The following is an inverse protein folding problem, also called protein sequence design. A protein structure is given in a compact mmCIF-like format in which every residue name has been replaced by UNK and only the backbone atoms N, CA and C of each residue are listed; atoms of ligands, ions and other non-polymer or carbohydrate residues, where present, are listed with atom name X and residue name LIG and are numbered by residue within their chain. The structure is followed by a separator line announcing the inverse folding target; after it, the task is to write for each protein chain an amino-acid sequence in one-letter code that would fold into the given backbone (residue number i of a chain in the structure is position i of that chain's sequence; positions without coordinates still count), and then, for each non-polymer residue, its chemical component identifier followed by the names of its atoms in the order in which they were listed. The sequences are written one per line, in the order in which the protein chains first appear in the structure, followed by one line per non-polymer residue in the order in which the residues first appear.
data_IF_238631911938
#
_entry.id   IF_238631911938
#
_cell.length_a   1.000
_cell.length_b   1.000
_cell.length_c   1.000
_cell.angle_alpha   90.00
_cell.angle_beta   90.00
_cell.angle_gamma   90.00
#
_symmetry.space_group_name_H-M   'P 1'
#
loop_
_entity.id
_entity.type
_entity.pdbx_description
1 polymer ?
#
# COMPACT_ATOMS: atom_id res chain seq x y z
N UNK A 1 1.00 -2.14 -31.70
CA UNK A 1 0.53 -1.03 -31.78
C UNK A 1 0.99 -0.37 -30.61
N UNK A 2 1.89 0.97 -30.97
CA UNK A 2 2.32 1.48 -29.86
C UNK A 2 1.60 2.96 -29.95
N UNK A 3 0.35 2.68 -29.43
CA UNK A 3 -0.29 4.20 -28.85
C UNK A 3 -0.12 4.08 -27.38
N UNK A 4 1.42 5.34 -27.52
CA UNK A 4 1.40 6.00 -26.21
C UNK A 4 0.73 6.50 -25.41
N UNK A 5 0.00 6.67 -24.24
CA UNK A 5 -0.41 6.72 -23.44
C UNK A 5 -0.63 8.42 -23.04
N UNK A 6 -1.22 9.05 -23.94
CA UNK A 6 -1.36 10.59 -24.06
C UNK A 6 -1.62 11.48 -22.34
N UNK A 7 -1.16 10.97 -21.77
CA UNK A 7 -0.75 11.59 -20.01
C UNK A 7 -1.56 13.36 -20.15
N UNK A 8 -1.07 14.15 -21.33
CA UNK A 8 -0.99 15.83 -21.29
C UNK A 8 -2.81 16.10 -21.87
N UNK A 9 -3.09 15.39 -22.22
CA UNK A 9 -4.17 14.86 -22.90
C UNK A 9 -5.42 14.77 -21.60
N UNK A 10 -4.84 13.95 -20.87
CA UNK A 10 -6.03 13.23 -19.68
C UNK A 10 -5.84 14.74 -18.64
N UNK A 11 -4.66 14.92 -18.54
CA UNK A 11 -4.55 15.83 -17.34
C UNK A 11 -5.24 17.27 -17.94
N UNK A 12 -5.62 17.57 -19.00
CA UNK A 12 -6.27 18.80 -19.64
C UNK A 12 -7.48 18.32 -19.80
N UNK A 13 -8.21 17.16 -19.82
CA UNK A 13 -9.72 16.71 -20.20
C UNK A 13 -10.31 16.29 -18.62
N UNK A 14 -9.00 15.67 -17.74
CA UNK A 14 -9.96 15.50 -16.28
C UNK A 14 -9.03 16.52 -15.20
N UNK A 15 -8.70 18.11 -15.85
CA UNK A 15 -7.64 18.57 -14.62
C UNK A 15 -7.83 19.33 -13.31
N UNK A 16 -9.22 18.72 -12.63
CA UNK A 16 -9.15 19.11 -11.52
C UNK A 16 -8.90 18.34 -10.30
N UNK A 17 -8.92 17.26 -10.94
CA UNK A 17 -8.73 15.81 -10.30
C UNK A 17 -7.22 15.61 -10.17
N UNK A 18 -6.42 15.98 -10.98
CA UNK A 18 -4.70 15.67 -12.01
C UNK A 18 -3.56 16.38 -11.16
N UNK A 19 -2.57 15.58 -11.06
CA UNK A 19 -1.37 16.79 -11.03
C UNK A 19 -0.87 15.87 -11.81
N UNK A 20 0.12 16.82 -13.11
CA UNK A 20 1.39 15.98 -14.02
C UNK A 20 2.16 17.58 -14.20
N UNK A 21 3.17 16.66 -13.93
CA UNK A 21 4.57 17.63 -14.28
C UNK A 21 5.47 16.54 -14.91
N UNK A 22 5.56 16.52 -16.28
CA UNK A 22 6.65 15.62 -16.87
C UNK A 22 7.44 15.62 -16.53
N UNK A 23 8.43 16.75 -16.20
CA UNK A 23 9.87 17.65 -15.97
C UNK A 23 10.06 16.95 -14.74
N UNK A 24 9.46 17.09 -13.85
CA UNK A 24 9.48 16.78 -12.39
C UNK A 24 9.31 15.07 -12.29
N UNK A 25 8.63 14.84 -12.66
CA UNK A 25 8.22 13.00 -12.89
C UNK A 25 7.22 12.34 -13.95
N UNK A 26 7.45 11.01 -14.31
CA UNK A 26 7.04 10.90 -15.60
C UNK A 26 5.49 10.35 -15.31
N UNK A 27 5.27 10.07 -13.93
CA UNK A 27 3.54 10.05 -13.64
C UNK A 27 2.85 10.78 -13.57
N UNK A 28 1.47 10.51 -13.75
CA UNK A 28 0.61 11.72 -13.09
C UNK A 28 -0.15 11.09 -12.30
N UNK A 29 -0.38 12.36 -11.42
CA UNK A 29 -1.14 11.87 -9.87
C UNK A 29 -3.00 12.01 -10.52
N UNK A 30 -3.31 11.03 -9.60
CA UNK A 30 -5.35 11.40 -9.63
C UNK A 30 -5.80 11.50 -8.30
N UNK A 31 -6.17 12.05 -8.22
CA UNK A 31 -7.12 11.84 -6.42
C UNK A 31 -8.55 12.54 -6.72
N UNK A 32 -9.45 11.26 -6.36
CA UNK A 32 -10.71 11.81 -6.86
C UNK A 32 -11.40 12.71 -5.31
N UNK A 33 -11.07 12.88 -4.82
CA UNK A 33 -11.10 13.42 -3.56
C UNK A 33 -9.91 14.08 -2.25
N UNK A 34 -9.88 14.91 -1.24
CA UNK A 34 -8.99 14.79 -0.91
C UNK A 34 -8.68 13.52 0.13
N UNK A 35 -9.53 12.90 0.38
CA UNK A 35 -8.70 11.96 1.16
C UNK A 35 -9.43 10.20 0.39
N UNK A 36 -9.71 10.42 -0.78
CA UNK A 36 -9.11 9.22 -1.43
C UNK A 36 -7.92 8.34 -1.94
N UNK A 37 -8.02 7.75 -2.34
CA UNK A 37 -6.49 6.71 -2.66
C UNK A 37 -5.84 7.38 -3.78
N UNK A 38 -4.60 7.65 -3.61
CA UNK A 38 -3.99 8.53 -4.87
C UNK A 38 -3.79 7.11 -5.82
N UNK A 39 -4.12 7.65 -7.33
CA UNK A 39 -3.87 6.81 -8.09
C UNK A 39 -2.62 7.29 -9.03
N UNK A 40 -1.64 7.05 -9.27
CA UNK A 40 -0.29 6.98 -10.16
C UNK A 40 -0.30 6.77 -11.46
N UNK A 41 -0.61 7.36 -12.38
CA UNK A 41 -0.73 6.65 -13.97
C UNK A 41 0.67 6.72 -14.49
N UNK A 42 1.01 6.07 -15.81
CA UNK A 42 2.18 5.92 -16.39
C UNK A 42 1.75 6.22 -18.12
N UNK A 43 2.33 6.14 -18.59
CA UNK A 43 2.40 6.36 -20.28
C UNK A 43 2.07 5.28 -20.83
N UNK A 44 1.78 4.15 -20.44
CA UNK A 44 2.13 2.66 -20.45
C UNK A 44 0.67 2.43 -19.99
N UNK A 45 -0.18 2.67 -19.84
CA UNK A 45 -1.70 3.03 -19.04
C UNK A 45 -1.37 1.72 -17.47
N UNK A 46 0.01 1.97 -17.14
CA UNK A 46 0.02 0.96 -16.19
C UNK A 46 -0.31 2.31 -14.94
N UNK A 47 -0.66 1.83 -13.47
CA UNK A 47 -1.11 2.33 -12.66
C UNK A 47 -1.04 1.53 -11.00
N UNK A 48 -0.80 2.91 -10.17
CA UNK A 48 -0.75 2.49 -9.13
C UNK A 48 -1.76 2.91 -8.16
N UNK A 49 -2.42 2.28 -7.04
CA UNK A 49 -3.55 2.96 -6.34
C UNK A 49 -3.03 2.66 -4.79
N UNK A 50 -2.39 3.98 -4.60
CA UNK A 50 -1.98 3.96 -2.85
C UNK A 50 -3.09 4.92 -1.47
N UNK A 51 -3.01 4.11 -0.52
CA UNK A 51 -3.46 4.75 0.20
C UNK A 51 -5.20 4.04 0.52
N UNK A 52 -5.57 3.38 -0.49
CA UNK A 52 -6.76 2.96 0.14
C UNK A 52 -7.00 2.04 1.57
N UNK A 53 -8.01 1.75 2.24
CA UNK A 53 -7.91 1.25 4.04
C UNK A 53 -8.82 0.28 3.72
N UNK A 54 -9.55 -0.26 2.58
CA UNK A 54 -9.65 -1.86 2.46
C UNK A 54 -9.22 -2.18 1.04
N UNK A 55 -9.45 -3.43 0.52
CA UNK A 55 -9.32 -4.28 -0.82
C UNK A 55 -10.99 -3.61 -1.48
N UNK A 56 -11.98 -3.36 -0.95
CA UNK A 56 -12.74 -2.91 -1.71
C UNK A 56 -12.95 -1.66 -2.16
N UNK A 57 -12.32 -0.82 -1.12
CA UNK A 57 -12.11 0.79 -1.25
C UNK A 57 -11.30 0.71 -2.67
N UNK A 58 -10.29 -0.40 -2.71
CA UNK A 58 -8.90 -0.18 -4.07
C UNK A 58 -9.25 -0.64 -5.32
N UNK A 59 -10.37 -1.43 -5.03
CA UNK A 59 -11.42 -2.08 -6.42
C UNK A 59 -12.19 -1.26 -6.89
N UNK A 60 -13.03 -0.20 -5.76
CA UNK A 60 -14.11 0.53 -6.08
C UNK A 60 -13.43 2.34 -7.35
N UNK A 61 -12.08 2.49 -6.31
CA UNK A 61 -11.35 3.58 -7.25
C UNK A 61 -10.63 2.95 -8.23
N UNK A 62 -9.98 1.70 -8.47
CA UNK A 62 -9.93 1.47 -9.77
C UNK A 62 -10.97 1.23 -10.42
N UNK A 63 -12.57 0.68 -10.45
CA UNK A 63 -13.17 1.10 -11.51
C UNK A 63 -13.57 2.18 -11.62
N UNK A 64 -13.35 3.03 -10.79
CA UNK A 64 -14.05 4.69 -11.40
C UNK A 64 -12.46 5.09 -12.14
N UNK A 65 -11.79 5.01 -11.92
CA UNK A 65 -10.23 5.04 -12.77
C UNK A 65 -11.05 4.35 -13.88
N UNK A 66 -10.85 3.80 -14.24
CA UNK A 66 -10.79 3.00 -15.50
C UNK A 66 -12.16 3.03 -16.35
N UNK A 67 -13.48 3.57 -15.95
CA UNK A 67 -13.92 4.19 -16.38
C UNK A 67 -14.00 5.51 -17.10
N UNK A 68 -13.36 6.24 -16.32
CA UNK A 68 -12.65 7.57 -16.72
C UNK A 68 -11.69 7.63 -17.54
N UNK A 69 -11.04 6.59 -17.97
CA UNK A 69 -10.67 6.12 -19.21
C UNK A 69 -11.17 5.92 -20.36
N UNK A 70 -12.16 5.16 -20.25
CA UNK A 70 -12.93 4.77 -20.89
C UNK A 70 -14.00 5.66 -21.79
N UNK A 71 -14.07 6.45 -20.54
CA UNK A 71 -15.20 7.34 -21.40
C UNK A 71 -14.39 8.75 -22.05
N UNK A 72 -13.15 8.84 -22.13
CA UNK A 72 -12.19 9.94 -22.74
C UNK A 72 -11.85 9.10 -23.39
N UNK A 73 -11.88 7.58 -23.92
CA UNK A 73 -11.90 7.34 -25.02
C UNK A 73 -9.88 6.85 -25.47
N UNK A 74 -9.03 6.51 -23.94
CA UNK A 74 -7.91 6.29 -23.77
C UNK A 74 -7.47 4.75 -23.70
N UNK A 75 -8.87 3.82 -22.80
CA UNK A 75 -8.91 3.05 -23.48
C UNK A 75 -9.81 2.12 -23.64
N UNK A 76 -10.30 1.05 -24.51
CA UNK A 76 -11.13 0.42 -25.19
C UNK A 76 -12.83 -0.31 -24.45
N UNK A 77 -12.09 -0.28 -23.12
CA UNK A 77 -12.82 -0.84 -22.06
C UNK A 77 -12.42 -0.65 -20.55
N UNK A 78 -13.60 -0.07 -19.51
CA UNK A 78 -12.82 -0.26 -18.64
C UNK A 78 -12.61 -1.32 -17.75
N UNK A 79 -11.57 -2.10 -17.84
CA UNK A 79 -11.22 -3.54 -17.15
C UNK A 79 -9.81 -3.50 -17.96
N UNK A 80 -9.16 -4.40 -16.71
CA UNK A 80 -7.86 -5.36 -16.72
C UNK A 80 -7.99 -6.31 -15.62
N UNK A 81 -7.24 -7.53 -16.52
CA UNK A 81 -6.96 -8.69 -15.89
C UNK A 81 -5.96 -8.95 -14.46
N UNK A 82 -5.10 -7.91 -14.59
CA UNK A 82 -3.15 -8.33 -13.63
C UNK A 82 -3.76 -7.62 -12.59
N UNK A 83 -4.42 -6.19 -12.41
CA UNK A 83 -4.74 -5.64 -10.31
C UNK A 83 -4.48 -6.86 -9.29
N UNK A 84 -3.44 -6.21 -8.98
CA UNK A 84 -3.23 -7.18 -7.88
C UNK A 84 -2.72 -6.21 -6.56
N UNK A 85 -3.30 -6.65 -5.21
CA UNK A 85 -2.78 -6.09 -4.17
C UNK A 85 -1.39 -6.57 -3.84
N UNK A 86 -0.05 -5.58 -3.92
CA UNK A 86 0.97 -6.47 -3.27
C UNK A 86 1.61 -5.98 -2.36
N UNK A 87 1.62 -4.71 -1.68
CA UNK A 87 2.08 -4.47 -0.44
C UNK A 87 0.45 -3.93 0.50
N UNK A 88 0.38 -5.15 1.36
CA UNK A 88 -0.53 -4.57 2.68
C UNK A 88 0.70 -4.51 3.48
N UNK A 89 -0.05 -2.99 4.32
CA UNK A 89 0.70 -2.49 5.56
C UNK A 89 -0.88 -1.87 6.42
N UNK A 90 -0.70 -3.38 7.54
CA UNK A 90 -1.79 -3.20 8.55
C UNK A 90 -1.23 -2.71 9.96
N UNK A 91 -2.05 -2.24 10.56
CA UNK A 91 -1.52 -1.80 11.80
C UNK A 91 -2.44 -2.20 13.53
N UNK A 92 -1.97 -2.03 14.41
CA UNK A 92 -2.93 -2.44 15.18
C UNK A 92 -2.38 -1.44 16.52
N UNK A 93 -2.86 -1.45 17.45
CA UNK A 93 -2.68 -1.13 18.83
C UNK A 93 -3.11 -2.09 19.98
N UNK A 94 -1.65 -2.73 20.75
CA UNK A 94 -2.14 -3.12 21.90
C UNK A 94 -2.43 -2.66 23.02
N UNK A 95 -2.97 -2.68 23.69
CA UNK A 95 -3.62 -2.27 25.41
C UNK A 95 -2.37 -1.64 26.54
N UNK A 96 -1.38 -1.69 26.30
CA UNK A 96 -0.19 -1.49 27.07
C UNK A 96 1.12 -1.08 26.42
N UNK A 97 1.80 -0.32 27.29
CA UNK A 97 3.20 -0.29 26.89
C UNK A 97 4.23 -1.30 26.50
N UNK A 98 5.17 -1.29 25.77
CA UNK A 98 5.59 -2.64 25.92
C UNK A 98 7.24 -2.34 25.90
N UNK A 99 8.10 -3.39 26.86
CA UNK A 99 8.68 -3.38 26.94
C UNK A 99 9.99 -3.92 25.42
N UNK A 100 10.24 -3.32 24.88
CA UNK A 100 11.23 -3.71 23.51
C UNK A 100 12.42 -4.62 23.91
N UNK A 101 12.99 -4.40 24.75
CA UNK A 101 14.47 -5.03 25.19
C UNK A 101 14.02 -6.56 25.69
N UNK A 102 12.89 -6.84 26.78
CA UNK A 102 12.77 -7.69 27.08
C UNK A 102 11.82 -8.87 26.11
N UNK A 103 11.15 -7.58 24.83
CA UNK A 103 10.55 -8.40 23.72
C UNK A 103 11.63 -9.23 22.53
N UNK A 104 12.41 -8.08 22.50
CA UNK A 104 13.95 -8.70 21.99
C UNK A 104 14.39 -10.06 22.13
N UNK A 105 14.62 -10.43 23.44
CA UNK A 105 15.08 -10.98 24.41
C UNK A 105 14.10 -12.44 23.85
N UNK A 106 12.59 -12.34 23.96
CA UNK A 106 11.94 -13.46 24.25
C UNK A 106 11.38 -14.16 22.77
N UNK A 107 11.60 -12.75 21.99
CA UNK A 107 11.34 -13.30 20.03
C UNK A 107 12.86 -14.10 19.87
N UNK A 108 13.40 -13.79 20.14
CA UNK A 108 15.05 -14.07 19.99
C UNK A 108 15.72 -13.49 18.95
N UNK A 109 16.98 -13.21 19.13
CA UNK A 109 17.80 -12.38 18.96
C UNK A 109 18.42 -12.00 17.39
N UNK A 110 18.56 -13.23 16.72
CA UNK A 110 18.66 -13.98 15.27
C UNK A 110 17.34 -13.31 14.49
N UNK A 111 16.33 -13.36 15.14
CA UNK A 111 14.82 -12.95 14.24
C UNK A 111 14.52 -10.90 14.74
N UNK A 112 14.82 -10.60 15.82
CA UNK A 112 14.96 -9.17 16.05
C UNK A 112 15.96 -8.10 15.92
N UNK A 113 16.01 -7.31 15.50
CA UNK A 113 16.56 -6.30 15.30
C UNK A 113 16.35 -4.76 16.15
N UNK A 114 17.01 -4.54 17.81
CA UNK A 114 16.38 -3.41 18.28
C UNK A 114 17.78 -2.67 18.86
N UNK A 115 17.81 -1.40 18.13
CA UNK A 115 19.10 -0.47 18.55
C UNK A 115 18.28 1.32 18.36
N UNK A 116 17.48 1.24 19.80
CA UNK A 116 16.77 2.27 19.96
C UNK A 116 17.35 3.72 19.67
N UNK A 117 18.74 3.75 19.79
CA UNK A 117 19.44 4.97 19.11
C UNK A 117 19.33 5.20 17.41
N UNK A 118 19.31 4.36 16.84
CA UNK A 118 18.96 4.09 15.63
C UNK A 118 18.02 4.45 14.70
N UNK A 119 17.12 3.70 15.60
CA UNK A 119 15.64 3.48 15.47
C UNK A 119 14.69 2.88 16.40
N UNK A 120 13.46 3.89 16.84
CA UNK A 120 12.31 3.89 18.34
C UNK A 120 11.86 2.31 18.11
N UNK A 121 11.64 1.67 17.01
CA UNK A 121 11.02 0.37 17.49
C UNK A 121 12.26 -0.66 17.33
N UNK A 122 11.22 -1.73 17.54
CA UNK A 122 11.70 -3.29 17.06
C UNK A 122 11.50 -3.56 15.96
N UNK A 123 12.59 -3.88 15.00
CA UNK A 123 11.76 -4.74 14.29
C UNK A 123 11.93 -6.57 13.73
N UNK A 124 10.70 -7.16 14.19
CA UNK A 124 10.75 -8.76 14.05
C UNK A 124 10.17 -8.98 12.65
N UNK A 125 11.57 -10.17 12.25
CA UNK A 125 10.88 -11.21 11.15
C UNK A 125 10.38 -12.21 11.46
N UNK A 126 8.99 -12.07 11.73
CA UNK A 126 8.38 -13.91 12.09
C UNK A 126 9.06 -15.04 11.18
N UNK A 127 9.25 -15.77 11.80
CA UNK A 127 9.41 -17.29 10.78
C UNK A 127 8.74 -17.64 9.96
N UNK A 128 9.05 -18.21 9.20
CA UNK A 128 8.24 -18.49 7.76
C UNK A 128 7.29 -17.40 6.90
N UNK A 129 7.01 -16.21 7.26
CA UNK A 129 6.66 -15.37 6.53
C UNK A 129 8.07 -14.32 6.39
N UNK A 130 7.55 -13.49 4.41
CA UNK A 130 8.69 -12.43 4.24
C UNK A 130 8.08 -11.19 5.15
N UNK A 131 7.18 -11.27 5.86
CA UNK A 131 6.65 -9.31 6.90
C UNK A 131 7.78 -9.09 7.54
N UNK A 132 7.30 -7.86 7.35
CA UNK A 132 8.51 -7.21 8.61
C UNK A 132 6.87 -6.47 9.69
N UNK A 133 7.59 -6.61 10.91
CA UNK A 133 6.84 -6.46 11.84
C UNK A 133 7.46 -4.98 12.75
N UNK A 134 6.97 -4.23 12.84
CA UNK A 134 7.71 -2.95 13.77
C UNK A 134 6.77 -2.71 15.29
N UNK A 135 7.44 -3.22 15.74
CA UNK A 135 6.61 -3.02 17.37
C UNK A 135 7.09 -1.70 17.84
N UNK A 136 6.07 -0.92 18.87
CA UNK A 136 6.91 0.11 18.96
C UNK A 136 6.49 0.37 20.70
N UNK A 137 7.26 1.16 21.84
CA UNK A 137 7.42 0.79 23.11
C UNK A 137 5.61 1.92 23.65
N UNK A 138 5.06 2.42 22.51
CA UNK A 138 3.62 2.51 22.56
C UNK A 138 2.49 1.89 22.62
N UNK A 139 3.05 0.37 22.45
CA UNK A 139 1.49 -0.50 22.07
C UNK A 139 1.58 -0.95 20.43
N UNK A 140 1.86 0.08 19.65
CA UNK A 140 1.68 -0.16 18.26
C UNK A 140 2.58 -1.27 17.59
N UNK A 141 1.64 -1.26 16.92
CA UNK A 141 1.98 -2.48 15.65
C UNK A 141 1.75 -2.10 14.20
N UNK A 142 3.03 -2.24 13.68
CA UNK A 142 3.13 -2.29 12.27
C UNK A 142 3.33 -3.06 11.22
N UNK A 143 3.04 -4.18 10.46
CA UNK A 143 3.03 -4.79 9.89
C UNK A 143 3.11 -4.74 8.38
N UNK A 144 4.29 -4.85 7.48
CA UNK A 144 4.45 -4.67 6.63
C UNK A 144 5.05 -5.82 5.59
N UNK A 145 4.82 -5.79 4.16
CA UNK A 145 5.77 -6.41 2.97
C UNK A 145 4.64 -7.92 3.70
N UNK A 146 3.62 -7.70 3.05
CA UNK A 146 2.34 -8.97 3.56
C UNK A 146 1.59 -9.27 2.47
N UNK A 147 1.68 -10.93 1.71
CA UNK A 147 0.57 -10.62 0.78
C UNK A 147 -0.92 -10.60 0.91
N UNK A 148 -1.19 -10.84 1.83
CA UNK A 148 -2.52 -11.20 2.28
C UNK A 148 -3.28 -10.75 3.98
N UNK A 149 -4.11 -10.45 3.86
CA UNK A 149 -4.67 -10.28 5.21
C UNK A 149 -5.14 -11.79 6.23
N UNK A 150 -4.98 -12.62 5.38
CA UNK A 150 -4.46 -13.94 6.09
C UNK A 150 -3.17 -13.83 7.23
N UNK A 151 -2.06 -13.67 6.09
CA UNK A 151 -0.66 -13.62 7.08
C UNK A 151 -0.63 -12.80 7.68
N UNK A 152 -1.21 -11.48 7.52
CA UNK A 152 -1.32 -10.73 8.76
C UNK A 152 -2.30 -11.14 10.06
N UNK A 153 -3.01 -11.68 10.15
CA UNK A 153 -4.33 -12.35 11.17
C UNK A 153 -3.19 -13.34 11.76
N UNK A 154 -2.29 -14.51 11.38
CA UNK A 154 -1.52 -15.40 11.69
C UNK A 154 -0.87 -14.53 12.46
N UNK A 155 0.31 -13.42 12.02
CA UNK A 155 1.37 -12.70 12.74
C UNK A 155 0.70 -12.31 14.32
N UNK A 156 -0.35 -11.39 13.71
CA UNK A 156 -1.22 -10.94 14.95
C UNK A 156 -1.65 -12.11 15.52
N UNK A 157 -2.15 -13.27 15.57
CA UNK A 157 -1.82 -14.46 16.62
C UNK A 157 -0.91 -14.80 17.59
N UNK A 158 0.28 -14.80 16.68
CA UNK A 158 1.01 -14.90 17.03
C UNK A 158 1.85 -14.17 18.51
N UNK A 159 1.23 -12.78 17.76
CA UNK A 159 2.10 -11.41 18.98
C UNK A 159 0.54 -11.57 20.22
N UNK A 160 -0.21 -12.19 19.99
CA UNK A 160 -1.60 -12.18 20.77
C UNK A 160 -1.85 -10.42 20.94
N UNK A 161 -2.03 -9.85 19.62
CA UNK A 161 -2.50 -8.57 19.42
C UNK A 161 -4.07 -8.61 18.66
N UNK A 162 -4.74 -7.94 18.86
CA UNK A 162 -6.20 -7.32 18.27
C UNK A 162 -6.16 -6.68 17.14
N UNK A 163 -6.63 -6.79 16.12
CA UNK A 163 -6.12 -5.52 15.04
C UNK A 163 -6.92 -4.29 15.29
N UNK A 164 -6.84 -3.28 15.52
CA UNK A 164 -7.28 -1.68 15.58
C UNK A 164 -6.79 -1.17 14.02
N UNK A 165 -8.15 -1.62 13.20
CA UNK A 165 -8.35 -1.04 11.74
C UNK A 165 -7.52 0.33 11.23
N UNK A 166 -6.53 -0.33 10.29
CA UNK A 166 -6.05 0.71 9.76
C UNK A 166 -5.07 -0.34 8.71
N UNK A 167 -5.36 -0.65 7.05
CA UNK A 167 -4.95 -0.91 6.29
C UNK A 167 -4.68 -0.06 5.18
N UNK A 168 -3.26 -0.21 4.63
CA UNK A 168 -2.70 0.89 3.82
C UNK A 168 -2.33 -0.01 2.41
N UNK A 169 -2.65 0.36 1.81
CA UNK A 169 -2.59 -0.45 0.10
C UNK A 169 -1.68 -0.01 -0.85
N UNK A 170 -0.90 -0.93 -1.17
CA UNK A 170 -0.07 0.22 -2.57
C UNK A 170 -0.68 -1.05 -3.62
N UNK A 171 -1.28 -0.81 -4.48
CA UNK A 171 -0.99 -1.54 -5.99
C UNK A 171 0.40 -1.57 -6.54
N UNK A 172 0.86 -2.25 -7.21
CA UNK A 172 1.78 -1.87 -8.54
C UNK A 172 1.78 -3.71 -9.41
N UNK A 173 1.95 -3.53 -10.68
CA UNK A 173 2.29 -4.74 -11.53
C UNK A 173 3.22 -5.40 -11.74
N UNK A 174 3.33 -6.82 -11.97
CA UNK A 174 4.47 -7.28 -12.92
C UNK A 174 3.55 -7.87 -13.66
N UNK A 175 3.95 -8.14 -15.41
CA UNK A 175 5.29 -8.88 -15.33
C UNK A 175 5.54 -7.79 -16.31
N UNK A 176 7.09 -8.29 -17.04
CA UNK A 176 7.14 -8.26 -18.22
C UNK A 176 6.46 -9.22 -18.92
#
# INVERSE_FOLDING_TARGET
MDAEFDLERVATDVGSITEYGPDKYPGMYLRFGEDAPLITVYRTVKYIITGANSGEEAHAIRERFLNLLADNGMIPAPGDEWFQIQNLVSTAGLSESLNLSALAIGLGLEKTEYEPEQFPGLIYRPPGADSVVLLFASGRVVITDTPDLATVEEIFAILRVHPASRFVFFSTTHQC
#
